data_IF_131936554650
#
_entry.id   IF_131936554650
#
_cell.length_a   1.000
_cell.length_b   1.000
_cell.length_c   1.000
_cell.angle_alpha   90.00
_cell.angle_beta   90.00
_cell.angle_gamma   90.00
#
_symmetry.space_group_name_H-M   'P 1'
#
loop_
_entity.id
_entity.type
_entity.pdbx_description
1 polymer ?
#
# COMPACT_ATOMS: atom_id res chain seq x y z
N UNK A 1 -16.96 -0.21 -22.42
CA UNK A 1 -15.89 0.38 -21.19
C UNK A 1 -16.95 0.05 -19.91
N UNK A 2 -17.29 -0.97 -19.59
CA UNK A 2 -18.24 -0.81 -18.15
C UNK A 2 -17.67 -0.12 -16.89
N UNK A 3 -18.06 0.90 -16.59
CA UNK A 3 -17.63 2.11 -15.10
C UNK A 3 -18.34 1.30 -13.74
N UNK A 4 -17.13 0.33 -13.30
CA UNK A 4 -17.73 0.09 -11.84
C UNK A 4 -18.49 0.80 -10.85
N UNK A 5 -19.68 0.47 -10.02
CA UNK A 5 -20.23 0.85 -9.41
C UNK A 5 -19.41 1.17 -8.00
N UNK A 6 -19.52 2.27 -7.50
CA UNK A 6 -18.40 2.80 -6.39
C UNK A 6 -18.00 1.74 -5.24
N UNK A 7 -19.19 0.90 -5.17
CA UNK A 7 -18.99 -0.31 -3.92
C UNK A 7 -18.00 -1.74 -4.62
N UNK A 8 -17.95 -1.69 -6.05
CA UNK A 8 -17.17 -2.17 -6.43
C UNK A 8 -15.75 -2.06 -6.72
N UNK A 9 -15.49 -0.90 -6.31
CA UNK A 9 -14.20 -0.50 -6.86
C UNK A 9 -13.32 -0.79 -4.91
N UNK A 10 -14.32 -0.66 -4.35
CA UNK A 10 -13.64 -0.50 -2.78
C UNK A 10 -13.56 -2.12 -2.32
N UNK A 11 -14.25 -3.27 -2.97
CA UNK A 11 -14.68 -4.40 -3.07
C UNK A 11 -12.61 -5.61 -3.73
N UNK A 12 -12.68 -4.31 -5.10
CA UNK A 12 -11.51 -5.04 -5.70
C UNK A 12 -10.56 -4.61 -5.16
N UNK A 13 -10.30 -3.26 -4.22
CA UNK A 13 -8.97 -2.77 -3.63
C UNK A 13 -8.99 -3.51 -2.11
N UNK A 14 -9.52 -3.73 -1.44
CA UNK A 14 -9.71 -4.54 -0.67
C UNK A 14 -8.91 -6.09 -0.92
N UNK A 15 -9.60 -6.37 -2.22
CA UNK A 15 -8.94 -7.79 -2.54
C UNK A 15 -7.51 -7.91 -3.09
N UNK A 16 -7.14 -6.46 -3.72
CA UNK A 16 -5.43 -6.47 -4.01
C UNK A 16 -4.94 -6.46 -2.40
N UNK A 17 -5.14 -5.84 -1.77
CA UNK A 17 -4.90 -5.32 -0.29
C UNK A 17 -4.90 -6.95 0.33
N UNK A 18 -5.68 -7.73 0.25
CA UNK A 18 -5.07 -9.45 0.61
C UNK A 18 -4.80 -9.94 -0.12
N UNK A 19 -4.61 -9.81 -1.35
CA UNK A 19 -3.06 -10.72 -2.19
C UNK A 19 -1.95 -9.66 -1.60
N UNK A 20 -1.53 -8.90 -1.55
CA UNK A 20 -0.45 -8.45 -1.22
C UNK A 20 -0.08 -8.92 0.27
N UNK A 21 -0.64 -8.64 1.35
CA UNK A 21 -0.69 -8.96 2.73
C UNK A 21 -0.39 -10.44 2.89
N UNK A 22 -0.89 -11.39 1.96
CA UNK A 22 -0.48 -12.85 1.60
C UNK A 22 0.50 -12.91 0.99
N UNK A 23 0.97 -12.03 0.14
CA UNK A 23 2.06 -12.34 -0.31
C UNK A 23 3.33 -11.83 0.26
N UNK A 24 3.15 -10.73 0.89
CA UNK A 24 4.24 -10.29 1.87
C UNK A 24 4.50 -11.30 3.31
N UNK A 25 3.67 -12.84 3.40
CA UNK A 25 3.60 -13.65 4.07
C UNK A 25 4.90 -14.74 3.65
N UNK A 26 4.30 -14.99 2.56
CA UNK A 26 4.86 -16.07 1.79
C UNK A 26 6.53 -15.40 1.10
N UNK A 27 6.62 -14.70 0.68
CA UNK A 27 8.64 -14.09 0.03
C UNK A 27 9.46 -13.49 1.46
N UNK A 28 10.33 -13.74 1.11
CA UNK A 28 11.39 -13.67 2.59
C UNK A 28 12.02 -12.29 2.56
N UNK A 29 11.15 -11.15 2.68
CA UNK A 29 11.26 -9.76 3.26
C UNK A 29 10.62 -9.51 4.35
N UNK A 30 10.98 -8.32 4.65
CA UNK A 30 11.13 -7.89 5.75
C UNK A 30 9.55 -6.65 5.65
N UNK A 31 9.33 -6.33 4.83
CA UNK A 31 8.17 -5.18 4.75
C UNK A 31 7.90 -4.92 3.09
N UNK A 32 6.47 -5.35 2.82
CA UNK A 32 6.08 -4.68 1.89
C UNK A 32 5.12 -3.68 2.42
N UNK A 33 5.09 -2.49 1.32
CA UNK A 33 4.11 -1.37 1.69
C UNK A 33 3.63 -0.85 0.24
N UNK A 34 2.49 -0.19 0.22
CA UNK A 34 1.95 0.44 -0.81
C UNK A 34 1.54 1.98 -0.44
N UNK A 35 2.50 2.83 -1.58
CA UNK A 35 2.55 4.00 -1.43
C UNK A 35 1.64 4.72 -2.69
N UNK A 36 1.16 5.72 -2.02
CA UNK A 36 0.14 6.62 -3.03
C UNK A 36 1.07 7.75 -3.33
N UNK A 37 1.16 8.32 -4.47
CA UNK A 37 2.09 9.33 -5.10
C UNK A 37 1.33 10.15 -5.96
N UNK A 38 0.93 11.63 -5.24
CA UNK A 38 0.25 12.58 -6.83
C UNK A 38 1.45 13.48 -7.32
N UNK A 39 2.64 13.07 -7.01
CA UNK A 39 4.05 14.05 -7.39
C UNK A 39 4.52 15.27 -6.39
N UNK A 40 3.19 15.46 -5.59
CA UNK A 40 3.11 16.56 -4.17
C UNK A 40 3.64 15.72 -2.97
N UNK A 41 2.85 14.88 -2.96
CA UNK A 41 3.05 13.87 -1.64
C UNK A 41 3.55 12.07 -1.72
N UNK A 42 3.74 11.74 -0.49
CA UNK A 42 3.94 10.22 -0.75
C UNK A 42 3.33 9.77 0.81
N UNK A 43 1.94 9.17 0.52
CA UNK A 43 1.53 8.42 1.85
C UNK A 43 1.49 7.07 1.58
N UNK A 44 1.87 6.45 2.56
CA UNK A 44 1.71 5.16 3.37
C UNK A 44 0.51 4.28 3.21
N UNK A 45 -0.24 4.17 2.21
CA UNK A 45 -1.64 3.62 2.62
C UNK A 45 -1.77 2.48 2.90
N UNK A 46 -1.01 1.13 3.16
CA UNK A 46 -0.41 0.02 3.87
C UNK A 46 0.58 -0.18 4.23
N UNK A 47 1.23 -0.60 5.39
CA UNK A 47 2.46 -1.27 5.61
C UNK A 47 2.51 -2.45 6.09
N UNK A 48 3.00 -3.85 5.45
CA UNK A 48 2.96 -5.28 6.21
C UNK A 48 4.53 -5.45 6.57
N UNK A 49 4.70 -5.74 7.71
CA UNK A 49 6.28 -5.11 8.67
C UNK A 49 5.97 -6.90 9.01
N UNK A 50 7.26 -7.61 8.85
CA UNK A 50 7.41 -9.04 9.39
C UNK A 50 8.18 -8.71 10.89
N UNK A 51 9.65 -8.61 10.86
CA UNK A 51 10.28 -8.90 12.19
C UNK A 51 10.58 -7.43 12.26
N UNK A 52 10.62 -6.23 11.95
CA UNK A 52 10.84 -5.21 12.50
C UNK A 52 10.27 -3.67 11.53
N UNK A 53 9.43 -2.81 12.10
CA UNK A 53 8.87 -2.18 11.91
C UNK A 53 9.85 -0.92 10.91
N UNK A 54 9.96 -1.18 9.88
CA UNK A 54 10.93 -0.09 8.80
C UNK A 54 9.76 1.17 8.39
N UNK A 55 8.54 0.64 8.27
CA UNK A 55 7.82 2.12 7.78
C UNK A 55 6.37 1.76 8.30
N UNK A 56 5.41 3.28 8.82
CA UNK A 56 4.07 3.04 9.44
C UNK A 56 3.21 3.19 8.42
N UNK A 57 2.18 2.69 8.49
CA UNK A 57 0.99 3.04 7.47
C UNK A 57 0.77 4.44 8.20
N UNK A 58 -0.03 5.49 7.04
CA UNK A 58 0.18 6.77 7.20
C UNK A 58 1.33 7.78 7.24
N UNK A 59 2.39 7.17 6.97
CA UNK A 59 3.20 8.00 7.00
C UNK A 59 3.52 8.44 5.94
N UNK A 60 3.40 9.61 6.14
CA UNK A 60 3.41 11.21 5.04
C UNK A 60 5.12 11.88 4.51
N UNK A 61 5.40 12.42 3.69
CA UNK A 61 6.09 13.29 2.80
C UNK A 61 5.80 13.59 1.93
N UNK A 62 6.49 14.95 1.94
CA UNK A 62 6.99 15.38 0.19
C UNK A 62 7.28 14.28 -0.87
N UNK A 63 7.44 13.82 -2.27
CA UNK A 63 7.45 13.56 -3.20
C UNK A 63 9.12 14.06 -3.38
N UNK A 64 9.62 14.99 -3.21
CA UNK A 64 10.87 15.31 -2.87
C UNK A 64 11.76 15.14 -2.08
N UNK A 65 11.22 14.56 -1.18
CA UNK A 65 11.74 13.89 0.14
C UNK A 65 11.34 12.38 0.23
N UNK A 66 10.79 12.07 -0.81
CA UNK A 66 10.85 10.65 -0.90
C UNK A 66 12.02 10.09 -1.73
N UNK A 67 12.67 9.16 -1.80
CA UNK A 67 13.60 8.27 -2.30
C UNK A 67 13.21 7.54 -3.64
#
# INVERSE_FOLDING_TARGET
MQFLRKGHYKDLEQAAIDVLKRLSQFIDINTVFIAKNDKETVEITHSFNRDYMIIEEGFETKYSESY
#
